data_IF_991772016676
#
_entry.id   IF_991772016676
#
_cell.length_a   1.000
_cell.length_b   1.000
_cell.length_c   1.000
_cell.angle_alpha   90.00
_cell.angle_beta   90.00
_cell.angle_gamma   90.00
#
_symmetry.space_group_name_H-M   'P 1'
#
loop_
_entity.id
_entity.type
_entity.pdbx_description
1 polymer ?
#
# COMPACT_ATOMS: atom_id res chain seq x y z
N UNK A 1 4.98 -10.40 -7.32
CA UNK A 1 5.00 -9.14 -8.60
C UNK A 1 3.77 -8.02 -8.38
N UNK A 2 2.99 -8.72 -8.57
CA UNK A 2 1.13 -7.86 -8.83
C UNK A 2 1.21 -6.47 -7.43
N UNK A 3 1.80 -7.00 -6.15
CA UNK A 3 1.83 -5.85 -5.08
C UNK A 3 2.95 -4.82 -5.17
N UNK A 4 4.02 -5.29 -5.95
CA UNK A 4 4.81 -4.00 -6.00
C UNK A 4 5.03 -3.05 -7.14
N UNK A 5 4.08 -4.13 -8.32
CA UNK A 5 3.33 -2.68 -9.04
C UNK A 5 1.79 -2.06 -8.49
N UNK A 6 1.43 -2.04 -7.18
CA UNK A 6 0.17 -1.41 -7.02
C UNK A 6 0.67 -0.13 -6.32
N UNK A 7 1.84 -0.77 -5.30
CA UNK A 7 2.95 0.71 -4.62
C UNK A 7 3.50 1.40 -6.03
N UNK A 8 3.91 0.55 -6.91
CA UNK A 8 4.35 1.91 -8.14
C UNK A 8 2.82 2.92 -8.41
N UNK A 9 1.65 2.28 -8.55
CA UNK A 9 0.30 3.03 -8.69
C UNK A 9 0.08 3.54 -7.83
N UNK A 10 0.26 3.55 -6.50
CA UNK A 10 0.56 4.29 -5.21
C UNK A 10 1.05 5.63 -4.85
N UNK A 11 2.52 5.29 -5.75
CA UNK A 11 3.23 6.44 -6.28
C UNK A 11 3.17 7.09 -7.08
N UNK A 12 2.91 6.79 -8.28
CA UNK A 12 2.72 7.46 -9.63
C UNK A 12 1.25 7.78 -9.46
N UNK A 13 0.18 7.72 -9.25
CA UNK A 13 -0.99 8.12 -9.24
C UNK A 13 -1.86 7.44 -10.01
N UNK A 14 -1.43 6.27 -10.91
CA UNK A 14 -2.16 5.35 -11.20
C UNK A 14 -3.58 4.65 -11.29
N UNK A 15 -4.59 5.66 -10.66
CA UNK A 15 -5.62 4.80 -9.71
C UNK A 15 -6.56 3.94 -10.82
N UNK A 16 -6.64 4.25 -12.14
CA UNK A 16 -7.04 3.08 -13.34
C UNK A 16 -6.43 1.88 -13.24
N UNK A 17 -5.35 1.49 -13.12
CA UNK A 17 -4.55 0.54 -13.12
C UNK A 17 -4.11 -0.15 -11.56
N UNK A 18 -4.23 0.74 -10.58
CA UNK A 18 -4.37 0.62 -9.75
C UNK A 18 -5.70 -0.63 -9.08
N UNK A 19 -6.80 -0.33 -9.80
CA UNK A 19 -7.84 -0.73 -9.53
C UNK A 19 -8.10 -1.96 -10.60
N UNK A 20 -7.25 -1.93 -11.57
CA UNK A 20 -7.53 -3.47 -12.44
C UNK A 20 -6.97 -4.55 -12.05
N UNK A 21 -5.66 -3.94 -11.35
CA UNK A 21 -4.61 -5.11 -10.38
C UNK A 21 -5.52 -6.12 -9.81
N UNK A 22 -6.77 -5.98 -9.17
CA UNK A 22 -7.89 -6.64 -8.01
C UNK A 22 -6.87 -6.94 -6.74
N UNK A 23 -6.03 -6.39 -6.44
CA UNK A 23 -5.17 -6.46 -5.17
C UNK A 23 -6.21 -6.30 -4.06
N UNK A 24 -5.63 -6.85 -2.92
CA UNK A 24 -6.39 -7.05 -1.72
C UNK A 24 -6.02 -5.78 -1.03
N UNK A 25 -6.94 -4.90 -0.15
CA UNK A 25 -6.48 -3.62 0.80
C UNK A 25 -5.23 -3.84 1.34
N UNK A 26 -4.45 -3.12 0.82
CA UNK A 26 -3.10 -3.57 1.44
C UNK A 26 -2.59 -2.19 1.91
N UNK A 27 -2.02 -2.12 3.60
CA UNK A 27 -1.65 -1.31 4.38
C UNK A 27 -0.97 -0.25 3.77
N UNK A 28 0.80 -0.68 3.52
CA UNK A 28 2.05 -0.84 2.57
C UNK A 28 1.33 0.62 1.92
N UNK A 29 0.90 -0.33 0.21
CA UNK A 29 0.48 0.41 -0.79
C UNK A 29 -0.64 2.14 0.17
N UNK A 30 -1.60 1.83 1.07
CA UNK A 30 -2.18 2.96 1.16
C UNK A 30 -1.82 3.77 1.75
N UNK A 31 -0.39 3.81 2.80
CA UNK A 31 0.77 4.58 3.38
C UNK A 31 1.69 5.14 2.47
N UNK A 32 1.76 4.80 1.61
CA UNK A 32 2.56 5.34 0.14
C UNK A 32 1.69 6.08 -0.18
N UNK A 33 0.60 5.76 -0.83
CA UNK A 33 -0.48 6.64 -1.34
C UNK A 33 -0.57 7.78 -1.07
N UNK A 34 -0.98 7.89 0.14
CA UNK A 34 -1.53 9.03 0.91
C UNK A 34 -0.17 10.25 1.35
N UNK A 35 0.83 9.47 1.49
CA UNK A 35 2.35 10.18 1.47
C UNK A 35 2.86 10.63 0.36
N UNK A 36 2.00 9.91 -0.90
CA UNK A 36 2.34 10.92 -2.45
C UNK A 36 1.16 11.83 -2.56
N UNK A 37 -0.01 12.14 -1.09
CA UNK A 37 -0.84 12.50 -1.98
C UNK A 37 -2.06 12.13 -3.19
N UNK A 38 -2.16 10.73 -3.60
CA UNK A 38 -2.26 9.99 -4.55
C UNK A 38 -4.10 9.10 -3.26
N UNK A 39 -4.51 10.30 -3.21
CA UNK A 39 -6.04 10.52 -2.13
C UNK A 39 -6.86 8.83 -2.50
N UNK A 40 -6.88 9.28 -3.80
CA UNK A 40 -8.02 8.05 -4.44
C UNK A 40 -8.23 6.65 -3.95
N UNK A 41 -6.61 6.22 -4.25
CA UNK A 41 -6.02 4.87 -4.14
C UNK A 41 -5.87 5.02 -2.59
N UNK A 42 -5.52 5.80 -1.65
CA UNK A 42 -5.51 5.74 -0.63
C UNK A 42 -6.97 5.60 0.19
N UNK A 43 -8.36 6.45 -0.74
CA UNK A 43 -9.47 6.31 -0.04
C UNK A 43 -10.16 4.87 -0.45
N UNK A 44 -9.96 4.18 -1.39
CA UNK A 44 -10.71 3.42 -1.89
C UNK A 44 -9.99 2.12 -1.09
N UNK A 45 -8.81 1.99 -0.85
CA UNK A 45 -7.95 1.33 0.50
C UNK A 45 -8.87 1.49 1.76
N UNK A 46 -8.91 2.79 2.23
CA UNK A 46 -9.39 2.59 3.30
C UNK A 46 -10.89 2.28 3.55
N UNK A 47 -12.13 2.43 2.24
CA UNK A 47 -13.34 2.03 2.61
C UNK A 47 -13.24 0.45 2.77
N UNK A 48 -12.28 -0.04 2.65
CA UNK A 48 -12.37 -1.61 2.76
C UNK A 48 -12.41 -1.71 4.54
N UNK A 49 -12.96 -2.28 4.76
CA UNK A 49 -13.65 -2.87 6.03
C UNK A 49 -11.84 -3.64 6.68
N UNK A 50 -11.68 -4.49 5.87
CA UNK A 50 -10.44 -5.69 6.31
C UNK A 50 -9.36 -4.85 5.59
N UNK A 51 -8.30 -4.33 5.97
CA UNK A 51 -7.36 -4.50 5.84
C UNK A 51 -5.33 -5.49 5.69
N UNK A 52 -5.05 -5.70 4.97
CA UNK A 52 -3.97 -6.63 4.67
C UNK A 52 -2.72 -6.43 4.79
N UNK A 53 -1.78 -6.88 5.67
CA UNK A 53 -0.55 -6.84 5.73
C UNK A 53 -0.02 -8.07 4.38
N UNK A 54 -0.24 -7.86 3.73
CA UNK A 54 0.19 -8.87 2.43
C UNK A 54 2.28 -8.81 2.02
N UNK A 55 2.42 -7.37 2.15
CA UNK A 55 3.52 -6.94 1.96
C UNK A 55 4.77 -6.85 3.21
N UNK A 56 6.13 -7.41 3.66
CA UNK A 56 6.65 -7.33 4.64
C UNK A 56 8.50 -6.30 4.15
N UNK A 57 8.26 -5.44 4.37
CA UNK A 57 9.56 -4.44 3.56
C UNK A 57 10.84 -5.10 4.33
N UNK A 58 10.86 -5.70 5.62
CA UNK A 58 11.76 -5.93 6.60
C UNK A 58 12.43 -7.62 5.72
N UNK A 59 11.20 -8.45 5.73
CA UNK A 59 11.51 -9.31 5.08
C UNK A 59 11.75 -9.65 3.77
N UNK A 60 11.44 -8.25 2.89
CA UNK A 60 11.43 -8.14 1.74
C UNK A 60 10.15 -9.53 1.08
N UNK A 61 9.32 -9.76 1.68
CA UNK A 61 8.42 -10.82 1.28
C UNK A 61 6.94 -10.06 1.01
N UNK A 62 6.56 -11.40 0.14
CA UNK A 62 4.71 -11.23 -0.34
C UNK A 62 4.21 -12.06 0.16
N UNK A 63 3.09 -12.23 0.85
CA UNK A 63 2.37 -13.53 1.43
C UNK A 63 0.85 -13.53 0.92
N UNK A 64 0.72 -14.18 -0.31
CA UNK A 64 -0.57 -14.20 -0.98
C UNK A 64 -1.09 -15.63 -0.60
N UNK A 65 -0.74 -16.18 0.48
CA UNK A 65 -1.39 -17.28 0.75
C UNK A 65 -2.06 -17.59 2.26
N UNK A 66 -1.65 -16.44 3.16
CA UNK A 66 -2.37 -16.41 4.54
C UNK A 66 -1.88 -14.89 4.74
N UNK A 67 -2.73 -13.93 3.86
CA UNK A 67 -2.41 -12.55 3.97
C UNK A 67 -3.31 -12.18 5.48
N UNK A 68 -2.04 -11.68 6.07
CA UNK A 68 -2.76 -11.60 7.87
C UNK A 68 -3.28 -10.18 7.81
N UNK A 69 -4.20 -9.97 8.34
CA UNK A 69 -4.77 -8.69 8.63
C UNK A 69 -3.91 -7.61 9.40
N UNK A 70 -3.97 -6.60 8.29
CA UNK A 70 -3.25 -5.42 9.27
C UNK A 70 -3.69 -4.07 9.31
N UNK A 71 -3.17 -3.44 10.45
CA UNK A 71 -3.81 -2.10 10.71
C UNK A 71 -2.74 -0.79 10.15
N UNK A 72 -3.36 0.19 10.00
CA UNK A 72 -2.38 1.22 9.44
C UNK A 72 -1.81 1.67 10.26
N UNK A 73 -0.45 1.50 10.54
CA UNK A 73 0.38 2.50 11.44
C UNK A 73 0.58 1.62 12.75
N UNK A 74 0.77 0.12 12.42
CA UNK A 74 0.90 -0.63 13.01
C UNK A 74 2.29 -1.08 13.50
N UNK A 75 3.14 -0.65 12.39
CA UNK A 75 4.76 -0.82 12.63
C UNK A 75 5.64 0.37 11.67
N UNK A 76 4.91 1.26 12.06
CA UNK A 76 5.48 3.01 11.06
C UNK A 76 6.85 3.35 11.47
N UNK A 77 8.14 2.48 11.17
CA UNK A 77 9.31 2.87 11.61
C UNK A 77 9.25 4.02 10.76
N UNK A 78 9.25 5.32 11.24
CA UNK A 78 9.25 6.68 10.88
C UNK A 78 10.30 6.98 9.38
N UNK A 79 10.10 7.36 8.25
CA UNK A 79 11.00 7.07 7.18
C UNK A 79 11.64 8.62 7.15
N UNK A 80 12.20 8.94 7.98
CA UNK A 80 12.48 10.37 8.52
C UNK A 80 13.57 10.85 7.41
N UNK A 81 14.22 10.23 6.58
CA UNK A 81 14.70 10.28 5.56
C UNK A 81 14.58 10.84 3.80
N UNK A 82 13.28 11.07 3.73
CA UNK A 82 12.65 11.25 2.49
C UNK A 82 12.11 12.40 2.56
N UNK A 83 12.90 13.34 2.19
CA UNK A 83 12.67 14.92 2.01
C UNK A 83 12.52 14.83 0.26
N UNK A 84 11.99 13.84 -0.46
CA UNK A 84 11.40 13.64 -1.85
C UNK A 84 10.15 13.64 -1.26
N UNK A 85 9.15 13.95 -1.06
CA UNK A 85 7.80 13.86 -1.74
C UNK A 85 7.89 13.38 -2.83
N UNK A 86 7.05 12.31 -3.15
CA UNK A 86 6.82 12.39 -4.75
C UNK A 86 6.16 13.86 -5.71
#
# INVERSE_FOLDING_TARGET
MVYHVARACAVAGYTRLYRELHVLPEVHVAEEARECGNMKIYDDIMASTVKYNVMNDYTRTVDMIAPKPGFLNGDTAPRTWRLAKC
#
